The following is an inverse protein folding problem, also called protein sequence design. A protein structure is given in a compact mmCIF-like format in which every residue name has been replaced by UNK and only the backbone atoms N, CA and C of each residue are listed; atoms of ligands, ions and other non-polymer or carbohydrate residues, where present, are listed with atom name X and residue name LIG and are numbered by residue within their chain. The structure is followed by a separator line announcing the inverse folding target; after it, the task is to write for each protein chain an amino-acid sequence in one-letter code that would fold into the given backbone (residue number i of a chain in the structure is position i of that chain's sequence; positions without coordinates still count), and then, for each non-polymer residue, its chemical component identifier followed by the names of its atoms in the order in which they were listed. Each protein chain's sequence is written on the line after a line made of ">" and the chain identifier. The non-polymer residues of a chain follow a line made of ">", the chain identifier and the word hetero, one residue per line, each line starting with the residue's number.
data_IF_964266667232
#
_entry.id   IF_964266667232
#
_cell.length_a   1.000
_cell.length_b   1.000
_cell.length_c   1.000
_cell.angle_alpha   90.00
_cell.angle_beta   90.00
_cell.angle_gamma   90.00
#
_symmetry.space_group_name_H-M   'P 1'
#
loop_
_entity.id
_entity.type
_entity.pdbx_description
1 polymer ?
#
# COMPACT_ATOMS: atom_id res chain seq x y z
N UNK A 1 -14.25 -11.56 -20.62
CA UNK A 1 -13.80 -10.24 -20.44
C UNK A 1 -12.31 -10.47 -21.31
N UNK A 2 -12.44 -9.25 -22.24
CA UNK A 2 -11.33 -8.94 -22.96
C UNK A 2 -10.23 -8.61 -22.42
N UNK A 3 -9.26 -9.09 -22.32
CA UNK A 3 -7.74 -8.36 -21.88
C UNK A 3 -6.98 -7.96 -22.66
N UNK A 4 -6.11 -7.35 -22.66
CA UNK A 4 -4.86 -7.27 -24.08
C UNK A 4 -3.78 -7.61 -23.23
N UNK A 5 -2.40 -7.32 -23.92
CA UNK A 5 -1.29 -8.02 -23.18
C UNK A 5 -0.97 -7.36 -22.51
N UNK A 6 -0.82 -5.95 -22.73
CA UNK A 6 -0.76 -4.39 -21.59
C UNK A 6 -1.67 -4.78 -20.11
N UNK A 7 -2.98 -4.78 -20.23
CA UNK A 7 -3.59 -5.36 -19.23
C UNK A 7 -3.54 -6.65 -18.65
N UNK A 8 -3.18 -7.40 -19.20
CA UNK A 8 -2.37 -8.41 -18.11
C UNK A 8 -1.17 -8.27 -17.52
N UNK A 9 -0.60 -7.68 -18.28
CA UNK A 9 1.04 -7.35 -17.60
C UNK A 9 0.93 -6.59 -16.40
N UNK A 10 -0.08 -5.41 -16.05
CA UNK A 10 -0.43 -4.77 -15.14
C UNK A 10 -1.00 -5.05 -14.55
N UNK A 11 -2.13 -6.16 -14.52
CA UNK A 11 -2.26 -7.27 -13.71
C UNK A 11 -1.50 -7.91 -12.71
N UNK A 12 -0.39 -8.53 -13.27
CA UNK A 12 0.21 -9.01 -12.94
C UNK A 12 1.38 -8.09 -12.12
N UNK A 13 1.94 -7.34 -12.36
CA UNK A 13 2.36 -6.17 -11.20
C UNK A 13 1.52 -5.97 -10.03
N UNK A 14 0.51 -5.58 -10.38
CA UNK A 14 0.13 -5.07 -9.07
C UNK A 14 -0.88 -6.34 -8.53
N UNK A 15 -1.30 -6.94 -8.80
CA UNK A 15 -1.97 -8.03 -8.10
C UNK A 15 -1.56 -9.84 -8.11
N UNK A 16 -0.10 -9.80 -9.05
CA UNK A 16 0.01 -11.10 -9.31
C UNK A 16 -1.20 -12.11 -9.92
N UNK A 17 -1.85 -11.17 -10.58
CA UNK A 17 -2.53 -12.06 -11.54
C UNK A 17 -2.43 -12.51 -12.90
N UNK A 18 -2.05 -13.67 -12.95
CA UNK A 18 -1.85 -14.43 -14.17
C UNK A 18 -2.99 -15.00 -15.03
N UNK A 19 -3.89 -15.14 -14.01
CA UNK A 19 -5.54 -15.26 -14.84
C UNK A 19 -6.61 -14.71 -13.32
N UNK A 20 -7.53 -14.56 -14.31
CA UNK A 20 -9.18 -14.16 -13.07
C UNK A 20 -8.58 -14.95 -11.86
N UNK A 21 -9.04 -14.10 -11.07
CA UNK A 21 -8.71 -14.71 -9.48
C UNK A 21 -9.89 -15.71 -9.34
N UNK A 22 -9.34 -16.50 -8.51
CA UNK A 22 -10.20 -17.75 -8.05
C UNK A 22 -11.03 -17.76 -6.92
N UNK A 23 -11.35 -16.35 -6.33
CA UNK A 23 -11.90 -15.94 -5.32
C UNK A 23 -12.85 -14.66 -5.60
N UNK A 24 -13.45 -13.91 -4.85
CA UNK A 24 -14.26 -13.28 -4.85
C UNK A 24 -13.43 -12.02 -5.54
N UNK A 25 -13.99 -10.95 -7.04
CA UNK A 25 -13.24 -9.49 -7.29
C UNK A 25 -13.62 -8.72 -7.77
N UNK A 26 -13.10 -7.53 -8.09
CA UNK A 26 -13.77 -6.57 -8.96
C UNK A 26 -12.77 -5.44 -9.16
N UNK A 27 -12.45 -6.29 -10.97
CA UNK A 27 -11.75 -5.58 -11.73
C UNK A 27 -12.16 -4.30 -12.36
N UNK A 28 -11.24 -3.57 -12.52
CA UNK A 28 -11.76 -1.69 -13.45
C UNK A 28 -10.74 -1.48 -14.07
N UNK A 29 -11.23 -1.24 -15.38
CA UNK A 29 -10.72 -0.48 -16.32
C UNK A 29 -10.72 0.91 -17.08
N UNK A 30 -10.00 2.19 -16.70
CA UNK A 30 -10.35 2.58 -17.60
C UNK A 30 -11.41 3.59 -16.81
N UNK A 31 -12.08 3.67 -15.09
CA UNK A 31 -12.66 4.30 -14.95
C UNK A 31 -14.09 2.94 -14.71
N UNK A 32 -14.06 2.13 -15.42
CA UNK A 32 -15.30 1.49 -15.53
C UNK A 32 -15.00 -0.01 -14.94
N UNK A 33 -16.30 -0.67 -14.44
CA UNK A 33 -16.04 -1.90 -13.74
C UNK A 33 -16.32 -2.99 -15.53
N UNK A 34 -15.01 -4.05 -15.39
CA UNK A 34 -15.00 -4.79 -16.06
C UNK A 34 -15.25 -6.50 -15.97
N UNK A 35 -15.52 -6.44 -14.80
CA UNK A 35 -15.63 -8.23 -13.88
C UNK A 35 -16.00 -7.97 -12.95
N UNK A 36 -16.92 -8.22 -12.35
CA UNK A 36 -16.55 -8.14 -10.73
C UNK A 36 -17.84 -9.84 -10.64
N UNK A 37 -17.62 -10.46 -9.45
CA UNK A 37 -17.89 -11.95 -9.01
C UNK A 37 -17.78 -11.63 -7.19
N UNK A 38 -19.12 -12.03 -6.57
CA UNK A 38 -19.31 -12.39 -5.38
C UNK A 38 -19.22 -13.51 -4.65
N UNK A 39 -18.29 -14.71 -4.06
CA UNK A 39 -18.16 -15.69 -3.66
C UNK A 39 -18.00 -15.85 -2.22
N UNK A 40 -18.68 -17.15 -1.62
CA UNK A 40 -17.88 -17.82 -0.17
C UNK A 40 -17.88 -16.90 1.12
N UNK A 41 -19.24 -16.25 1.12
CA UNK A 41 -19.04 -15.12 2.46
C UNK A 41 -19.05 -13.90 1.83
N UNK A 42 -18.42 -13.68 0.94
CA UNK A 42 -18.03 -11.99 0.64
C UNK A 42 -18.99 -11.67 -0.68
N UNK A 43 -19.69 -10.45 -0.24
CA UNK A 43 -20.72 -10.01 -1.19
C UNK A 43 -20.20 -8.74 -1.75
N UNK A 44 -19.61 -7.98 -2.97
CA UNK A 44 -19.53 -7.16 -3.57
C UNK A 44 -20.76 -6.34 -4.38
N UNK A 45 -21.03 -5.19 -3.82
CA UNK A 45 -21.93 -4.40 -4.45
C UNK A 45 -21.61 -2.90 -5.06
N UNK A 46 -22.18 -2.64 -6.14
CA UNK A 46 -21.84 -1.16 -6.59
C UNK A 46 -22.58 0.19 -5.33
N UNK A 47 -21.64 0.94 -5.36
CA UNK A 47 -22.22 2.03 -4.75
C UNK A 47 -22.94 3.10 -5.27
N UNK A 48 -24.09 3.01 -5.09
CA UNK A 48 -25.40 4.07 -5.57
C UNK A 48 -25.03 5.56 -5.43
N UNK A 49 -24.47 5.76 -4.55
CA UNK A 49 -23.97 7.40 -4.33
C UNK A 49 -22.86 8.12 -4.95
N UNK A 50 -22.03 7.08 -5.34
CA UNK A 50 -20.71 7.35 -5.83
C UNK A 50 -20.09 6.46 -6.39
N UNK A 51 -18.68 6.39 -7.08
CA UNK A 51 -18.25 5.92 -7.94
C UNK A 51 -17.22 5.20 -7.03
N UNK A 52 -17.22 3.36 -7.21
CA UNK A 52 -16.72 1.99 -6.22
C UNK A 52 -17.90 1.00 -5.89
N UNK A 53 -17.63 0.36 -4.52
CA UNK A 53 -18.42 -0.89 -4.27
C UNK A 53 -18.03 -0.81 -2.37
N UNK A 54 -19.39 -1.55 -1.84
CA UNK A 54 -19.57 -2.05 -0.96
C UNK A 54 -19.13 -3.32 -0.78
N UNK A 55 -18.09 -3.66 0.06
CA UNK A 55 -18.12 -5.29 0.30
C UNK A 55 -18.28 -5.74 1.75
N UNK A 56 -19.07 -6.08 1.71
CA UNK A 56 -19.31 -7.06 2.97
C UNK A 56 -18.71 -8.36 3.19
N UNK A 57 -18.14 -8.60 4.07
CA UNK A 57 -17.98 -10.23 4.60
C UNK A 57 -18.48 -10.48 5.80
N UNK A 58 -19.09 -11.61 5.45
CA UNK A 58 -20.29 -12.28 6.26
C UNK A 58 -19.09 -12.52 7.77
N UNK A 59 -19.58 -12.77 8.62
CA UNK A 59 -18.79 -13.21 10.31
C UNK A 59 -18.57 -14.61 10.12
N UNK A 60 -17.25 -14.71 10.89
CA UNK A 60 -16.37 -16.37 10.73
C UNK A 60 -16.44 -16.80 9.07
N UNK A 61 -15.97 -15.79 8.08
CA UNK A 61 -15.61 -15.91 6.87
C UNK A 61 -13.87 -16.15 7.08
N UNK A 62 -13.13 -17.00 6.99
CA UNK A 62 -11.78 -17.87 6.76
C UNK A 62 -11.65 -18.18 5.33
N UNK A 63 -10.19 -17.74 5.47
CA UNK A 63 -9.80 -18.06 4.22
C UNK A 63 -10.01 -18.06 2.86
N UNK A 64 -10.57 -16.54 2.64
CA UNK A 64 -11.34 -16.27 1.71
C UNK A 64 -10.71 -15.03 1.27
N UNK A 65 -10.20 -14.77 0.04
CA UNK A 65 -9.75 -14.06 -1.00
C UNK A 65 -10.41 -12.71 -1.81
N UNK A 66 -10.15 -11.59 -1.51
CA UNK A 66 -11.18 -10.58 -2.29
C UNK A 66 -9.83 -9.70 -3.20
N UNK A 67 -9.88 -9.51 -5.00
CA UNK A 67 -9.20 -8.83 -5.75
C UNK A 67 -9.47 -7.99 -6.11
N UNK A 68 -8.98 -6.74 -6.20
CA UNK A 68 -9.80 -5.37 -6.38
C UNK A 68 -9.14 -4.80 -7.23
N UNK A 69 -8.22 -5.07 -8.43
CA UNK A 69 -6.91 -4.64 -9.15
C UNK A 69 -7.79 -3.28 -10.12
N UNK A 70 -7.22 -2.33 -10.24
CA UNK A 70 -7.07 -1.28 -10.72
C UNK A 70 -6.05 -0.77 -12.14
N UNK A 71 -6.67 -0.65 -13.62
CA UNK A 71 -5.76 -0.65 -14.48
C UNK A 71 -5.92 0.69 -15.11
N UNK A 72 -5.49 1.50 -15.35
CA UNK A 72 -5.48 2.84 -16.28
C UNK A 72 -4.40 2.46 -17.51
N UNK A 73 -4.96 2.60 -18.82
CA UNK A 73 -4.19 2.25 -19.84
C UNK A 73 -4.90 3.04 -21.33
N UNK A 74 -5.31 4.19 -20.73
CA UNK A 74 -5.77 5.46 -21.41
C UNK A 74 -5.27 6.59 -20.95
N UNK A 75 -4.23 7.46 -21.80
CA UNK A 75 -4.04 9.13 -21.32
C UNK A 75 -5.31 10.16 -21.24
N UNK A 76 -5.01 11.04 -20.55
CA UNK A 76 -5.77 11.98 -20.27
C UNK A 76 -7.04 11.81 -19.23
N UNK A 77 -6.92 11.01 -18.15
CA UNK A 77 -7.66 9.59 -17.64
C UNK A 77 -8.01 10.31 -15.74
N UNK A 78 -9.17 10.69 -15.41
CA UNK A 78 -9.33 10.83 -13.91
C UNK A 78 -9.83 9.95 -13.19
N UNK A 79 -9.62 9.18 -12.85
CA UNK A 79 -10.36 8.42 -11.95
C UNK A 79 -10.56 7.87 -10.19
N UNK A 80 -12.00 8.11 -10.11
CA UNK A 80 -11.67 8.50 -8.33
C UNK A 80 -12.82 7.38 -7.95
N UNK A 81 -12.23 6.57 -7.10
CA UNK A 81 -13.62 5.49 -6.59
C UNK A 81 -13.36 5.37 -5.33
N UNK A 82 -14.53 4.91 -3.97
CA UNK A 82 -15.10 4.62 -2.81
C UNK A 82 -15.38 3.31 -2.51
N UNK A 83 -14.59 2.84 -1.56
CA UNK A 83 -15.15 1.41 -1.89
C UNK A 83 -14.58 1.37 -0.84
N UNK A 84 -16.03 0.41 0.32
CA UNK A 84 -15.92 0.09 2.15
C UNK A 84 -15.63 -0.96 2.17
N UNK A 85 -15.27 -1.69 3.22
CA UNK A 85 -14.95 -3.26 3.76
C UNK A 85 -15.54 -3.04 5.01
N UNK A 86 -15.95 -4.17 4.99
CA UNK A 86 -16.70 -4.37 6.60
C UNK A 86 -16.69 -5.96 6.37
N UNK A 87 -14.99 -6.03 7.44
CA UNK A 87 -14.75 -7.58 7.57
C UNK A 87 -15.52 -7.84 8.66
N UNK A 88 -16.58 -8.92 8.58
CA UNK A 88 -17.14 -9.75 9.34
C UNK A 88 -16.51 -10.17 10.84
N UNK A 89 -17.08 -10.11 12.00
CA UNK A 89 -16.28 -10.39 13.24
C UNK A 89 -15.72 -11.60 13.10
N UNK A 90 -14.66 -12.22 13.79
CA UNK A 90 -13.62 -13.03 14.11
C UNK A 90 -13.70 -13.63 12.34
N UNK A 91 -13.48 -12.80 11.06
CA UNK A 91 -13.12 -13.53 10.06
C UNK A 91 -11.45 -13.73 9.99
N UNK A 92 -10.87 -14.43 9.05
CA UNK A 92 -9.96 -14.31 8.63
C UNK A 92 -9.63 -14.38 6.95
N UNK A 93 -9.50 -13.12 6.17
CA UNK A 93 -9.26 -12.39 4.63
C UNK A 93 -8.53 -11.58 4.61
N UNK A 94 -7.58 -12.05 3.08
CA UNK A 94 -7.07 -11.64 2.39
C UNK A 94 -7.55 -10.44 1.03
N UNK A 95 -7.01 -9.37 1.49
CA UNK A 95 -7.69 -8.27 0.42
C UNK A 95 -6.78 -7.71 -0.28
N UNK A 96 -6.44 -8.22 -1.81
CA UNK A 96 -5.06 -7.54 -2.38
C UNK A 96 -5.97 -6.44 -3.42
N UNK A 97 -5.71 -5.58 -3.41
CA UNK A 97 -5.62 -4.11 -4.14
C UNK A 97 -4.27 -3.89 -5.03
N UNK A 98 -4.45 -3.22 -6.11
CA UNK A 98 -3.99 -2.87 -6.99
C UNK A 98 -3.97 -1.81 -8.06
N UNK A 99 -3.17 -0.46 -8.65
CA UNK A 99 -3.29 -0.06 -9.00
C UNK A 99 -2.38 0.25 -10.17
N UNK A 100 -2.10 0.05 -11.64
CA UNK A 100 -1.29 -0.18 -12.65
C UNK A 100 -2.08 0.87 -13.49
N UNK A 101 -0.75 1.70 -13.77
CA UNK A 101 -1.47 3.20 -15.17
C UNK A 101 -0.21 3.02 -16.07
N UNK A 102 -0.72 2.95 -16.99
CA UNK A 102 0.09 3.14 -18.41
C UNK A 102 -0.19 4.11 -19.00
N UNK A 103 0.60 5.32 -19.24
CA UNK A 103 0.76 5.81 -20.10
C UNK A 103 1.48 6.37 -20.79
N UNK A 104 2.04 7.05 -22.32
CA UNK A 104 2.83 7.63 -22.96
C UNK A 104 3.03 8.95 -23.32
N UNK A 105 1.79 9.73 -22.79
CA UNK A 105 1.34 11.17 -22.93
C UNK A 105 0.47 11.64 -22.06
N UNK A 106 0.22 12.74 -22.00
CA UNK A 106 -0.98 13.33 -21.18
C UNK A 106 -0.63 12.76 -19.39
N UNK A 107 -1.87 13.18 -18.87
CA UNK A 107 -2.26 12.72 -17.90
C UNK A 107 -3.46 12.15 -17.11
N UNK A 108 -2.21 10.71 -16.55
CA UNK A 108 -3.37 9.59 -16.21
C UNK A 108 -3.64 9.32 -14.67
N UNK A 109 -4.24 9.84 -13.67
CA UNK A 109 -4.58 9.66 -12.51
C UNK A 109 -5.56 8.79 -12.02
N UNK A 110 -5.21 8.05 -10.94
CA UNK A 110 -6.29 7.49 -9.84
C UNK A 110 -6.12 7.63 -8.67
N UNK A 111 -7.36 7.84 -8.31
CA UNK A 111 -7.47 8.07 -6.06
C UNK A 111 -8.47 6.95 -5.60
N UNK A 112 -7.96 6.38 -5.12
CA UNK A 112 -8.73 5.07 -4.94
C UNK A 112 -9.10 5.23 -3.58
N UNK A 113 -10.09 5.26 -2.67
CA UNK A 113 -10.29 5.56 -1.44
C UNK A 113 -11.08 4.46 -0.81
N UNK A 114 -10.11 3.96 -0.09
CA UNK A 114 -10.28 3.12 0.74
C UNK A 114 -11.05 3.21 2.43
N UNK A 115 -12.07 2.31 3.23
CA UNK A 115 -12.34 2.61 4.14
C UNK A 115 -12.62 1.09 4.64
N UNK A 116 -12.25 0.61 5.92
CA UNK A 116 -11.79 -0.94 6.30
C UNK A 116 -12.55 -0.13 7.83
N UNK A 117 -13.93 -1.40 7.83
CA UNK A 117 -14.18 -1.70 9.43
C UNK A 117 -14.09 -3.26 9.51
N UNK A 118 -12.74 -3.19 10.73
CA UNK A 118 -12.56 -4.66 10.86
C UNK A 118 -13.10 -4.84 12.14
N UNK A 119 -14.12 -5.71 12.03
CA UNK A 119 -15.19 -5.53 13.33
C UNK A 119 -14.20 -6.95 14.44
N UNK A 120 -14.66 -7.14 15.33
CA UNK A 120 -14.48 -7.79 16.89
C UNK A 120 -13.60 -8.84 16.41
N UNK A 121 -12.27 -8.78 16.76
CA UNK A 121 -11.77 -10.61 16.60
C UNK A 121 -11.76 -10.66 15.04
N UNK A 122 -11.55 -9.92 14.38
CA UNK A 122 -11.68 -10.15 12.44
C UNK A 122 -9.35 -10.06 11.99
N UNK A 123 -9.44 -10.59 11.21
CA UNK A 123 -8.16 -10.51 10.89
C UNK A 123 -8.08 -9.98 9.26
N UNK A 124 -7.57 -9.42 9.11
CA UNK A 124 -7.01 -8.67 7.62
C UNK A 124 -6.05 -8.94 7.41
N UNK A 125 -5.43 -9.38 6.13
CA UNK A 125 -4.52 -9.32 5.22
C UNK A 125 -4.53 -8.40 4.58
N UNK A 126 -3.90 -7.03 4.12
CA UNK A 126 -4.71 -6.12 3.14
C UNK A 126 -2.62 -6.27 2.00
N UNK A 127 -3.10 -6.30 0.90
CA UNK A 127 -1.57 -6.11 0.17
C UNK A 127 -2.37 -4.84 -1.05
N UNK A 128 -1.60 -4.27 -1.22
CA UNK A 128 -1.80 -3.41 -2.34
C UNK A 128 -0.60 -2.90 -2.92
N UNK A 129 -0.30 -2.81 -4.15
CA UNK A 129 0.80 -2.89 -5.09
C UNK A 129 0.53 -1.54 -6.30
N UNK A 130 1.49 -0.48 -6.35
CA UNK A 130 1.43 0.40 -7.04
C UNK A 130 2.13 0.23 -8.17
N UNK A 131 2.20 0.80 -9.53
CA UNK A 131 2.88 0.24 -11.06
C UNK A 131 2.80 1.17 -11.99
N UNK A 132 3.71 2.21 -11.97
CA UNK A 132 3.57 2.96 -13.58
C UNK A 132 4.21 2.48 -14.48
N UNK A 133 3.66 1.82 -15.68
CA UNK A 133 4.16 1.97 -16.42
C UNK A 133 4.20 3.02 -18.21
N UNK A 134 4.52 2.45 -19.04
CA UNK A 134 4.98 3.78 -19.72
C UNK A 134 6.20 4.41 -20.16
N UNK A 135 6.47 5.29 -20.70
CA UNK A 135 7.70 6.06 -21.15
C UNK A 135 7.17 7.60 -21.36
N UNK A 136 8.07 8.15 -22.11
CA UNK A 136 8.24 9.94 -22.82
C UNK A 136 7.41 10.73 -21.90
N UNK A 137 6.53 11.30 -22.05
CA UNK A 137 6.01 12.62 -21.22
C UNK A 137 4.35 12.35 -20.93
N UNK A 138 4.17 11.13 -20.76
CA UNK A 138 3.19 10.90 -19.80
C UNK A 138 3.08 10.79 -18.33
N UNK A 139 2.64 11.29 -17.45
CA UNK A 139 2.31 11.55 -15.94
C UNK A 139 1.30 10.51 -15.69
N UNK A 140 1.78 9.32 -14.65
CA UNK A 140 0.96 8.56 -13.93
C UNK A 140 0.55 8.90 -12.58
N UNK A 141 -0.04 9.61 -11.96
CA UNK A 141 -0.89 9.98 -10.75
C UNK A 141 -1.47 9.05 -9.60
N UNK A 142 -1.15 8.52 -8.93
CA UNK A 142 -2.10 7.59 -7.53
C UNK A 142 -1.96 8.39 -5.89
N UNK A 143 -2.89 8.62 -5.84
CA UNK A 143 -3.61 9.83 -4.63
C UNK A 143 -4.21 8.48 -3.91
N UNK A 144 -3.38 7.23 -3.70
CA UNK A 144 -4.63 6.25 -2.11
C UNK A 144 -4.94 7.11 -0.72
N UNK A 145 -5.96 6.66 -0.69
CA UNK A 145 -6.58 7.10 1.05
C UNK A 145 -7.18 5.54 1.85
N UNK A 146 -6.71 5.37 2.62
CA UNK A 146 -6.61 3.78 3.48
C UNK A 146 -6.87 4.58 4.51
N UNK A 147 -8.18 3.89 5.25
CA UNK A 147 -8.83 4.53 6.57
C UNK A 147 -9.23 3.05 7.05
N UNK A 148 -9.14 2.66 8.05
CA UNK A 148 -8.80 1.13 9.12
C UNK A 148 -9.49 1.43 10.29
N UNK A 149 -10.88 1.13 10.67
CA UNK A 149 -11.18 1.10 11.99
C UNK A 149 -10.84 -0.57 12.53
N UNK A 150 -10.09 -0.62 13.27
CA UNK A 150 -10.20 -1.98 14.25
C UNK A 150 -10.77 -1.95 15.66
N UNK A 151 -12.19 -2.95 15.28
CA UNK A 151 -12.70 -3.06 16.68
C UNK A 151 -11.67 -3.37 17.55
N UNK A 152 -12.64 -3.94 19.04
CA UNK A 152 -11.85 -4.63 19.86
C UNK A 152 -11.25 -6.04 19.34
N UNK A 153 -9.51 -6.82 19.78
CA UNK A 153 -9.26 -7.83 19.59
C UNK A 153 -8.96 -7.97 18.00
N UNK A 154 -9.74 -7.03 17.27
CA UNK A 154 -9.35 -7.05 15.58
C UNK A 154 -7.38 -6.65 15.47
N UNK A 155 -7.73 -7.56 14.64
CA UNK A 155 -5.88 -7.49 13.83
C UNK A 155 -5.50 -7.10 12.36
N UNK A 156 -4.58 -5.97 11.95
CA UNK A 156 -4.59 -5.69 10.38
C UNK A 156 -3.40 -6.12 10.03
N UNK A 157 -3.23 -6.89 9.09
CA UNK A 157 -1.47 -6.72 8.88
C UNK A 157 -1.34 -5.90 7.19
N UNK A 158 -1.02 -4.83 7.15
CA UNK A 158 -0.91 -4.27 5.87
C UNK A 158 0.66 -4.58 5.41
N UNK A 159 0.90 -4.24 3.76
CA UNK A 159 1.49 -4.72 3.02
C UNK A 159 1.75 -3.55 1.64
N UNK A 160 2.00 -2.62 1.88
CA UNK A 160 2.11 -1.01 0.80
C UNK A 160 2.96 -1.09 0.19
N UNK A 161 2.78 -1.26 -1.29
CA UNK A 161 4.04 -1.35 -2.20
C UNK A 161 3.94 -0.36 -3.44
N UNK A 162 4.78 0.52 -3.17
CA UNK A 162 4.58 1.41 -4.49
C UNK A 162 6.74 0.47 -5.50
N UNK A 163 5.92 0.11 -6.67
CA UNK A 163 7.31 -1.01 -7.22
C UNK A 163 8.30 0.44 -7.93
N UNK A 164 7.55 1.01 -8.77
CA UNK A 164 8.21 2.07 -9.48
C UNK A 164 7.10 2.55 -10.30
N UNK A 165 7.76 3.81 -10.95
CA UNK A 165 6.62 4.46 -12.15
C UNK A 165 5.80 5.49 -11.95
N UNK A 166 5.44 5.55 -10.34
CA UNK A 166 4.64 6.41 -10.38
C UNK A 166 5.06 8.23 -10.08
N UNK A 167 5.03 9.11 -11.38
CA UNK A 167 5.13 10.50 -11.52
C UNK A 167 5.00 11.33 -9.78
N UNK A 168 3.98 11.17 -9.37
CA UNK A 168 2.94 11.97 -8.69
C UNK A 168 2.78 10.66 -7.58
N UNK A 169 2.77 11.22 -6.25
CA UNK A 169 1.89 10.17 -5.20
C UNK A 169 1.21 10.84 -4.07
N UNK A 170 0.15 11.56 -3.67
CA UNK A 170 -0.33 11.65 -2.34
C UNK A 170 -0.88 10.70 -1.60
N UNK A 171 -0.30 9.72 -0.81
CA UNK A 171 -0.87 8.70 -0.45
C UNK A 171 -0.71 8.50 1.16
N UNK A 172 -2.09 8.77 1.89
CA UNK A 172 -2.51 8.82 3.28
C UNK A 172 -2.96 7.60 3.69
N UNK A 173 -2.74 6.83 4.53
CA UNK A 173 -3.17 5.74 5.48
C UNK A 173 -3.39 6.16 7.30
N UNK A 174 -4.42 5.87 7.23
CA UNK A 174 -5.16 6.43 8.77
C UNK A 174 -5.79 5.12 9.84
N UNK A 175 -5.58 5.01 11.01
CA UNK A 175 -5.99 3.82 11.60
C UNK A 175 -6.46 4.10 12.88
N UNK A 176 -7.31 3.76 13.05
CA UNK A 176 -7.96 3.65 14.57
C UNK A 176 -8.05 2.07 15.30
N UNK A 177 -7.74 2.12 16.71
CA UNK A 177 -7.68 1.12 17.67
C UNK A 177 -8.31 0.79 18.35
N UNK A 178 -9.52 -0.21 18.41
CA UNK A 178 -9.81 -0.54 19.56
C UNK A 178 -8.88 -1.53 20.68
N UNK A 179 -9.69 -1.85 21.83
CA UNK A 179 -9.00 -2.59 22.66
C UNK A 179 -8.55 -3.76 22.49
N UNK A 180 -6.88 -4.39 22.83
CA UNK A 180 -6.24 -5.51 22.62
C UNK A 180 -6.19 -5.91 20.82
N UNK A 181 -6.46 -4.35 20.23
CA UNK A 181 -6.20 -4.68 18.80
C UNK A 181 -4.89 -4.70 18.15
N UNK A 182 -4.17 -5.00 17.01
CA UNK A 182 -3.19 -5.20 16.78
C UNK A 182 -3.05 -4.79 15.05
N UNK A 183 -2.28 -3.70 14.45
CA UNK A 183 -1.61 -3.48 13.55
C UNK A 183 0.26 -3.88 13.38
N UNK A 184 0.37 -4.54 11.85
CA UNK A 184 1.95 -4.67 11.14
C UNK A 184 1.53 -3.81 10.12
N UNK A 185 2.27 -3.28 9.85
CA UNK A 185 2.07 -2.19 8.52
C UNK A 185 3.73 -2.67 7.89
N UNK A 186 4.05 -2.85 7.03
CA UNK A 186 5.06 -2.95 6.19
C UNK A 186 5.16 -1.74 4.76
N UNK A 187 5.48 -0.83 4.58
CA UNK A 187 5.27 -0.28 3.58
C UNK A 187 7.09 0.12 2.99
N UNK A 188 6.93 -0.22 1.48
CA UNK A 188 7.69 -0.22 0.54
C UNK A 188 7.59 0.84 -0.84
N UNK A 189 8.62 1.78 -0.74
CA UNK A 189 8.60 2.69 -1.71
C UNK A 189 9.79 3.13 -2.51
N UNK A 190 9.80 2.81 -3.93
CA UNK A 190 10.72 3.25 -4.53
C UNK A 190 9.97 4.51 -5.66
N UNK A 191 10.94 5.27 -5.80
CA UNK A 191 11.18 6.68 -6.72
C UNK A 191 12.67 6.69 -7.40
N UNK A 192 12.29 7.19 -8.42
CA UNK A 192 13.57 7.42 -9.56
C UNK A 192 13.44 8.32 -10.82
N UNK A 193 13.95 8.50 -11.65
CA UNK A 193 13.90 10.47 -12.35
C UNK A 193 13.57 11.80 -11.59
N UNK A 194 12.64 12.01 -11.71
CA UNK A 194 12.17 13.16 -11.05
C UNK A 194 10.87 12.75 -10.40
N UNK A 195 10.38 11.69 -9.94
CA UNK A 195 9.20 11.28 -9.81
C UNK A 195 9.49 11.97 -7.94
N UNK A 196 7.74 12.17 -7.50
CA UNK A 196 7.40 12.74 -6.07
C UNK A 196 6.75 12.16 -5.05
N UNK A 197 6.62 11.70 -3.90
CA UNK A 197 5.82 10.72 -3.44
C UNK A 197 6.12 11.29 -2.16
N UNK A 198 4.69 11.52 -1.45
CA UNK A 198 4.82 12.17 -0.31
C UNK A 198 3.57 10.77 0.36
N UNK A 199 3.70 10.35 1.63
CA UNK A 199 3.46 9.21 2.15
C UNK A 199 2.87 10.23 3.67
N UNK A 200 1.55 9.57 4.27
CA UNK A 200 1.34 10.15 5.63
C UNK A 200 0.81 9.29 6.02
N UNK A 201 1.47 8.33 7.26
CA UNK A 201 0.70 7.47 8.03
C UNK A 201 0.09 7.88 9.25
N UNK A 202 -0.84 7.61 10.01
CA UNK A 202 -1.55 8.66 11.55
C UNK A 202 -2.02 7.02 11.84
N UNK A 203 -1.76 6.65 13.05
CA UNK A 203 -2.01 5.40 14.03
C UNK A 203 -2.22 5.65 15.36
N UNK A 204 -3.84 5.72 15.64
CA UNK A 204 -4.40 6.20 16.97
C UNK A 204 -4.38 4.79 17.58
N UNK A 205 -3.84 4.48 18.49
CA UNK A 205 -3.68 3.82 19.58
C UNK A 205 -4.74 4.15 20.51
N UNK A 206 -6.30 4.01 20.60
CA UNK A 206 -7.20 4.67 21.30
C UNK A 206 -7.53 3.55 22.59
N UNK A 207 -7.51 2.18 21.92
CA UNK A 207 -8.03 1.28 23.11
C UNK A 207 -6.78 0.42 24.25
N UNK A 208 -7.64 0.12 25.60
CA UNK A 208 -6.25 -0.53 26.18
C UNK A 208 -5.77 -2.14 25.71
N UNK A 209 -4.27 -2.23 25.91
CA UNK A 209 -3.84 -2.86 25.29
C UNK A 209 -3.28 -3.10 23.56
N UNK A 210 -3.74 -1.80 22.91
CA UNK A 210 -3.67 -1.80 21.57
C UNK A 210 -2.22 -1.80 21.12
N UNK A 211 -1.98 -2.65 20.02
CA UNK A 211 -0.02 -2.17 19.90
C UNK A 211 -0.34 -2.14 18.08
N UNK A 212 1.11 -1.34 17.78
CA UNK A 212 1.21 -1.08 16.60
C UNK A 212 2.77 -1.15 15.62
N UNK A 213 2.95 -2.23 15.21
CA UNK A 213 4.52 -2.14 14.17
C UNK A 213 4.26 -1.67 12.80
N UNK A 214 4.85 -0.25 12.72
CA UNK A 214 5.05 0.23 11.35
C UNK A 214 6.60 0.18 10.66
N UNK A 215 6.82 -0.56 9.80
CA UNK A 215 8.54 -0.84 9.09
C UNK A 215 7.90 -0.05 8.01
N UNK A 216 9.08 0.87 7.57
CA UNK A 216 8.80 1.69 6.35
C UNK A 216 10.50 1.61 5.59
N UNK A 217 10.04 1.19 4.20
CA UNK A 217 11.32 1.04 3.35
C UNK A 217 11.78 1.81 2.30
N UNK A 218 12.39 2.65 2.03
CA UNK A 218 12.26 3.68 0.99
C UNK A 218 13.52 3.69 0.08
N UNK A 219 13.42 3.79 -1.26
CA UNK A 219 14.42 4.02 -2.32
C UNK A 219 14.24 5.37 -2.95
N UNK A 220 15.18 6.47 -2.94
CA UNK A 220 15.33 7.18 -3.60
C UNK A 220 16.21 7.31 -5.04
N UNK A 221 16.07 7.64 -5.93
CA UNK A 221 17.08 7.40 -6.95
C UNK A 221 16.93 8.80 -7.76
N UNK A 222 18.27 9.07 -8.79
CA UNK A 222 18.11 10.16 -9.24
C UNK A 222 18.11 11.50 -8.87
N UNK A 223 16.82 12.14 -9.71
CA UNK A 223 16.30 14.07 -8.73
C UNK A 223 15.25 12.94 -8.22
N UNK A 224 14.61 11.87 -7.75
CA UNK A 224 13.34 11.74 -7.26
C UNK A 224 13.53 12.69 -5.53
N UNK A 225 12.20 12.48 -4.92
CA UNK A 225 11.68 13.43 -4.05
C UNK A 225 10.62 12.34 -3.18
N UNK A 226 11.08 12.29 -2.11
CA UNK A 226 9.89 11.49 -1.18
C UNK A 226 10.12 12.40 0.52
N UNK A 227 8.78 12.66 1.08
CA UNK A 227 8.37 12.97 2.18
C UNK A 227 7.49 11.96 2.68
N UNK A 228 8.19 11.42 3.88
CA UNK A 228 7.93 10.40 4.57
C UNK A 228 6.84 11.18 5.95
N UNK A 229 5.97 11.06 6.26
CA UNK A 229 5.10 11.76 7.59
C UNK A 229 4.25 10.13 8.30
N UNK A 230 5.00 10.01 9.56
CA UNK A 230 4.31 8.93 10.24
C UNK A 230 4.43 9.46 11.74
N UNK A 231 2.56 8.99 12.20
CA UNK A 231 2.30 9.71 13.82
C UNK A 231 1.76 8.24 14.36
N UNK A 232 2.06 7.84 15.43
CA UNK A 232 1.82 7.44 16.48
C UNK A 232 1.56 7.85 18.12
N UNK A 233 0.27 7.75 17.84
CA UNK A 233 -0.45 8.88 18.77
C UNK A 233 -1.34 7.80 19.81
N UNK A 234 -0.76 7.92 21.53
CA UNK A 234 -1.17 6.58 22.01
C UNK A 234 -2.02 7.52 23.33
N UNK A 235 -3.30 7.02 23.18
CA UNK A 235 -4.13 7.39 24.14
C UNK A 235 -4.54 6.16 25.11
N UNK A 236 -4.65 4.95 24.80
CA UNK A 236 -4.63 3.98 26.08
C UNK A 236 -3.52 3.26 26.91
N UNK A 237 -3.32 2.75 27.69
CA UNK A 237 -1.80 1.92 27.96
C UNK A 237 -1.87 0.67 26.81
N UNK A 238 -0.71 1.67 25.52
CA UNK A 238 -0.83 0.82 24.34
C UNK A 238 0.56 0.80 24.54
N UNK A 239 1.21 -0.01 23.19
CA UNK A 239 2.74 -0.12 22.92
C UNK A 239 2.83 0.02 20.95
N UNK A 240 3.62 0.94 21.24
CA UNK A 240 3.97 1.18 19.41
C UNK A 240 5.47 1.47 18.97
N UNK A 241 5.51 1.03 17.74
CA UNK A 241 7.20 1.09 16.97
C UNK A 241 6.66 1.43 15.77
N UNK A 242 7.79 2.57 15.63
CA UNK A 242 7.90 2.80 14.19
C UNK A 242 9.31 2.95 13.79
N UNK A 243 9.38 2.62 12.41
CA UNK A 243 10.64 2.55 11.90
C UNK A 243 10.96 2.56 10.76
N UNK A 244 11.87 3.69 9.89
CA UNK A 244 12.06 4.08 9.24
C UNK A 244 13.24 3.84 8.28
N UNK A 245 13.42 2.73 7.41
CA UNK A 245 14.72 2.87 6.61
C UNK A 245 14.64 3.70 5.23
N UNK A 246 15.46 4.17 4.89
CA UNK A 246 15.79 4.72 3.57
C UNK A 246 17.44 4.57 3.00
N UNK A 247 17.12 4.44 1.65
CA UNK A 247 18.24 4.36 0.85
C UNK A 247 18.55 5.41 -0.45
N UNK A 248 19.19 6.48 -0.24
CA UNK A 248 19.29 7.62 -0.99
C UNK A 248 20.55 7.59 -2.28
N UNK A 249 19.87 7.61 -3.11
CA UNK A 249 21.21 7.87 -4.74
C UNK A 249 21.04 8.45 -5.57
N UNK A 250 22.44 8.55 -6.20
CA UNK A 250 22.10 10.24 -7.41
C UNK A 250 22.17 11.54 -6.32
N UNK A 251 21.03 12.17 -6.96
CA UNK A 251 20.48 13.65 -6.29
C UNK A 251 19.01 13.21 -5.58
N UNK A 252 18.52 12.35 -4.88
CA UNK A 252 17.44 12.35 -4.28
C UNK A 252 17.28 13.13 -3.23
N UNK A 253 16.07 13.77 -2.37
CA UNK A 253 15.75 14.18 -1.52
C UNK A 253 14.59 13.51 -0.81
N UNK A 254 15.29 12.82 0.08
CA UNK A 254 14.47 12.21 0.85
C UNK A 254 14.01 12.39 2.62
N UNK A 255 13.14 12.90 2.66
CA UNK A 255 12.92 13.41 4.30
C UNK A 255 11.56 12.54 5.15
N UNK A 256 12.06 12.14 6.27
CA UNK A 256 11.25 11.61 7.24
C UNK A 256 11.06 12.49 8.44
N UNK A 257 9.58 12.42 8.58
CA UNK A 257 9.12 12.98 9.37
C UNK A 257 8.28 12.45 10.66
N UNK A 258 8.73 11.80 11.69
CA UNK A 258 8.06 11.32 12.58
C UNK A 258 7.53 11.75 13.71
N UNK A 259 6.68 11.53 14.44
CA UNK A 259 5.94 11.43 15.44
C UNK A 259 5.52 10.67 16.30
N UNK A 260 5.92 10.60 17.62
CA UNK A 260 5.35 9.69 18.76
C UNK A 260 5.08 11.03 19.82
N UNK A 261 3.38 10.64 19.79
CA UNK A 261 2.94 11.51 20.79
C UNK A 261 1.90 10.37 21.70
N UNK A 262 2.69 10.57 23.00
CA UNK A 262 1.88 9.65 24.01
C UNK A 262 1.14 10.53 24.87
N UNK A 263 -0.30 10.48 24.72
CA UNK A 263 -1.12 10.96 25.70
C UNK A 263 -1.78 10.04 26.94
N UNK A 264 -1.19 9.24 27.33
CA UNK A 264 -1.59 8.57 28.62
C UNK A 264 -0.24 7.89 29.30
N UNK A 265 -0.03 8.01 30.54
CA UNK A 265 1.24 7.42 31.05
C UNK A 265 1.62 6.54 30.92
N UNK A 266 0.94 5.43 30.70
CA UNK A 266 1.21 4.08 30.61
C UNK A 266 1.55 3.66 28.80
N UNK A 267 1.20 4.46 27.97
CA UNK A 267 1.76 4.36 26.67
C UNK A 267 3.48 4.08 26.75
N UNK A 268 3.73 3.50 25.57
CA UNK A 268 4.78 2.63 25.17
C UNK A 268 5.54 3.22 23.69
N UNK A 269 6.04 4.36 23.56
CA UNK A 269 5.98 4.53 21.98
C UNK A 269 7.91 4.59 21.87
N UNK A 270 7.94 3.73 20.40
CA UNK A 270 9.18 3.97 20.13
C UNK A 270 9.73 4.44 18.66
N UNK A 271 10.36 4.86 18.47
CA UNK A 271 11.22 5.19 17.03
C UNK A 271 12.17 4.83 16.37
N UNK A 272 12.81 4.26 15.39
CA UNK A 272 13.79 4.54 14.78
C UNK A 272 13.81 4.78 13.11
N UNK A 273 14.93 5.62 12.78
CA UNK A 273 15.19 6.05 11.65
C UNK A 273 16.71 5.82 11.02
N UNK A 274 16.82 5.63 10.36
CA UNK A 274 18.29 5.50 9.26
C UNK A 274 17.97 5.72 7.63
N UNK A 275 18.67 6.96 7.43
CA UNK A 275 18.93 7.42 5.51
C UNK A 275 20.48 7.54 5.45
N UNK A 276 20.37 6.64 4.39
CA UNK A 276 21.94 6.14 3.96
C UNK A 276 22.16 5.64 2.86
N UNK A 277 23.35 5.85 2.18
CA UNK A 277 23.64 5.20 0.96
C UNK A 277 23.81 3.77 0.83
N UNK A 278 23.60 2.86 -0.31
CA UNK A 278 23.69 1.80 -0.09
C UNK A 278 25.38 0.98 0.32
N UNK A 279 25.36 0.32 0.88
CA UNK A 279 26.81 0.17 1.50
C UNK A 279 27.69 -0.77 0.32
N UNK A 280 28.86 -0.15 0.38
CA UNK A 280 29.90 -0.09 -0.91
C UNK A 280 30.52 -1.91 -1.01
N UNK A 281 30.92 -2.01 0.33
CA UNK A 281 31.51 -3.30 0.60
C UNK A 281 30.63 -4.38 0.10
N UNK A 282 29.18 -4.45 -0.17
CA UNK A 282 27.82 -5.52 -0.01
C UNK A 282 28.14 -5.39 -1.92
N UNK A 283 28.14 -4.14 -2.24
CA UNK A 283 28.38 -4.05 -3.72
C UNK A 283 29.34 -5.04 -4.40
N UNK A 284 30.89 -4.84 -3.95
CA UNK A 284 32.05 -5.20 -4.42
C UNK A 284 32.15 -6.75 -3.62
N UNK A 285 30.90 -6.80 -3.22
CA UNK A 285 30.88 -8.53 -2.99
C UNK A 285 30.36 -9.13 -3.58
N UNK A 286 29.25 -8.33 -4.28
CA UNK A 286 27.96 -8.96 -4.93
C UNK A 286 28.54 -9.63 -6.16
N UNK A 287 29.99 -8.42 -6.79
CA UNK A 287 30.97 -8.06 -7.67
C UNK A 287 32.11 -9.43 -7.99
N UNK A 288 32.09 -9.52 -6.75
CA UNK A 288 33.09 -10.96 -6.88
C UNK A 288 32.18 -12.31 -6.65
N UNK A 289 30.85 -12.44 -7.01
CA UNK A 289 30.04 -13.50 -7.03
C UNK A 289 29.82 -13.62 -8.35
N UNK A 290 30.48 -12.53 -9.38
CA UNK A 290 30.41 -12.54 -10.89
C UNK A 290 29.50 -11.41 -11.61
N UNK A 291 28.54 -10.44 -11.00
CA UNK A 291 27.85 -9.41 -11.01
C UNK A 291 28.49 -8.53 -11.61
N UNK A 292 28.03 -7.89 -12.34
CA UNK A 292 28.25 -6.29 -12.44
C UNK A 292 27.98 -5.57 -11.57
N UNK A 293 28.41 -4.31 -11.05
CA UNK A 293 27.81 -3.01 -10.22
C UNK A 293 26.54 -2.98 -10.29
N UNK A 294 25.91 -2.83 -12.00
CA UNK A 294 24.41 -2.12 -11.95
C UNK A 294 24.04 -3.59 -11.41
N UNK A 295 24.15 -4.84 -11.49
CA UNK A 295 22.91 -5.96 -10.84
C UNK A 295 23.38 -5.82 -9.50
N UNK A 296 24.58 -6.27 -9.12
CA UNK A 296 24.68 -6.03 -7.55
C UNK A 296 23.92 -4.76 -6.49
N UNK A 297 24.06 -3.85 -7.43
CA UNK A 297 22.88 -2.93 -6.57
C UNK A 297 21.55 -3.47 -6.97
N UNK A 298 20.98 -3.74 -8.30
CA UNK A 298 19.67 -3.76 -8.19
C UNK A 298 19.61 -5.45 -7.26
N UNK A 299 20.56 -5.87 -7.05
CA UNK A 299 20.03 -7.27 -6.29
C UNK A 299 19.67 -6.73 -4.81
N UNK A 300 20.87 -5.96 -4.37
CA UNK A 300 20.99 -5.21 -2.84
C UNK A 300 19.21 -4.46 -2.77
N UNK A 301 18.84 -3.50 -4.01
CA UNK A 301 17.64 -3.35 -3.83
C UNK A 301 16.29 -3.72 -3.70
N UNK A 302 16.57 -5.02 -4.54
CA UNK A 302 15.30 -6.15 -5.03
C UNK A 302 15.51 -6.94 -2.98
N UNK A 303 16.53 -7.02 -2.66
CA UNK A 303 16.41 -7.64 -1.27
C UNK A 303 16.28 -7.07 -0.09
N UNK A 304 16.21 -5.33 -0.56
CA UNK A 304 15.98 -4.32 0.83
C UNK A 304 14.38 -3.73 0.67
N UNK A 305 13.79 -3.98 -0.75
CA UNK A 305 12.58 -3.78 -0.92
C UNK A 305 11.65 -5.16 -0.71
N UNK A 306 12.53 -5.95 -0.65
CA UNK A 306 11.93 -7.45 0.04
C UNK A 306 10.76 -7.60 1.00
#
# INVERSE_FOLDING_TARGET
>A
MDLNVLDKELLREVADLHRVPQGAFNIRKNGVAVGRESKDGITITPKEDRPGIDVRIDPGTIDQSLHIPVILTIPDLHDVVYNTFEIGAGSDVLVVAGCGIHTTSGKSRHDGIHEFYVRKGAQLRYVEKHYGAGGGTGERVLNPVTIIHLEDGATAELEMVQIKGIDNTDRKTEVYQGAQSRLIMNERLLTHERQHANSEIIVHLQGEGSNAEVLTRSVGQDHSVQIFKAALIGYGKCKGHLSCDSIIMGEADIRSLPEIWAKNEEAELTHEAAIGKISGEQIIKLMTFGLNEEEAVRTLLEGYLR
#
